data_IF_240454805928
#
_entry.id   IF_240454805928
#
_cell.length_a   1.000
_cell.length_b   1.000
_cell.length_c   1.000
_cell.angle_alpha   90.00
_cell.angle_beta   90.00
_cell.angle_gamma   90.00
#
_symmetry.space_group_name_H-M   'P 1'
#
loop_
_entity.id
_entity.type
_entity.pdbx_description
1 polymer ?
#
# COMPACT_ATOMS: atom_id res chain seq x y z
N UNK A 1 89.26 24.21 13.40
CA UNK A 1 89.09 23.20 14.87
C UNK A 1 88.61 22.26 14.80
N UNK A 2 89.64 21.17 15.11
CA UNK A 2 89.01 19.45 14.88
C UNK A 2 87.30 19.50 16.19
N UNK A 3 86.53 18.35 15.60
CA UNK A 3 86.04 17.70 16.35
C UNK A 3 85.07 16.51 15.27
N UNK A 4 85.78 15.53 15.75
CA UNK A 4 85.26 14.26 16.45
C UNK A 4 84.03 13.59 15.76
N UNK A 5 84.26 11.94 15.53
CA UNK A 5 83.05 11.06 16.12
C UNK A 5 83.61 10.22 16.67
N UNK A 6 81.97 10.16 17.57
CA UNK A 6 82.07 8.54 17.79
C UNK A 6 80.86 8.28 17.90
N UNK A 7 80.28 7.27 17.12
CA UNK A 7 79.71 5.95 17.29
C UNK A 7 78.34 5.47 18.19
N UNK A 8 77.41 5.20 17.33
CA UNK A 8 77.08 4.35 17.44
C UNK A 8 75.96 3.68 18.83
N UNK A 9 74.85 3.39 18.20
CA UNK A 9 73.80 2.16 19.43
C UNK A 9 72.64 3.19 19.96
N UNK A 10 71.59 2.64 19.45
CA UNK A 10 70.80 1.39 19.30
C UNK A 10 69.63 1.07 19.21
N UNK A 11 68.76 0.29 18.52
CA UNK A 11 67.96 -0.03 17.95
C UNK A 11 66.52 -0.41 19.10
N UNK A 12 64.92 -0.28 18.49
CA UNK A 12 63.83 -0.93 18.87
C UNK A 12 62.80 0.08 19.23
N UNK A 13 61.85 0.49 18.61
CA UNK A 13 60.40 -0.37 18.39
C UNK A 13 59.35 0.41 18.06
N UNK A 14 58.75 -0.14 16.66
CA UNK A 14 57.52 -0.29 16.29
C UNK A 14 56.78 -0.70 14.83
N UNK A 15 56.71 -1.60 14.56
CA UNK A 15 55.65 -2.16 13.39
C UNK A 15 54.24 -1.95 14.24
N UNK A 16 53.62 -0.87 13.48
CA UNK A 16 52.14 -0.72 13.20
C UNK A 16 51.55 -0.93 12.02
N UNK A 17 51.00 -2.22 11.53
CA UNK A 17 50.09 -2.07 10.95
C UNK A 17 48.72 -1.52 10.42
N UNK A 18 49.49 -0.66 9.04
CA UNK A 18 48.48 0.21 8.90
C UNK A 18 46.87 -0.42 8.34
N UNK A 19 45.82 -0.80 8.69
CA UNK A 19 44.61 -1.37 8.42
C UNK A 19 44.30 -0.32 7.14
N UNK A 20 44.12 -0.50 5.84
CA UNK A 20 43.37 0.08 4.93
C UNK A 20 42.43 0.20 5.27
N UNK A 21 41.42 1.31 4.64
CA UNK A 21 40.19 1.86 4.92
C UNK A 21 39.11 1.21 3.98
N UNK A 22 37.99 0.80 4.09
CA UNK A 22 37.33 -0.65 3.54
C UNK A 22 36.33 0.55 2.80
N UNK A 23 36.09 -0.55 1.61
CA UNK A 23 35.11 0.38 0.34
C UNK A 23 33.58 0.68 0.78
N UNK A 24 33.34 1.56 1.80
CA UNK A 24 31.72 1.60 2.10
C UNK A 24 31.08 1.37 1.18
N UNK A 25 30.44 0.22 0.50
CA UNK A 25 29.53 0.75 -0.03
C UNK A 25 28.00 1.45 0.32
N UNK A 26 27.79 2.72 -0.25
CA UNK A 26 26.74 3.50 -0.06
C UNK A 26 25.18 2.48 -0.78
N UNK A 27 24.69 1.36 0.16
CA UNK A 27 24.24 1.16 -0.57
C UNK A 27 23.02 2.33 -0.62
N UNK A 28 22.44 2.51 -1.41
CA UNK A 28 21.40 3.93 -1.66
C UNK A 28 20.05 3.36 -1.21
N UNK A 29 19.87 3.54 0.29
CA UNK A 29 18.27 3.30 0.84
C UNK A 29 17.40 4.01 0.01
N UNK A 30 16.48 2.57 -1.08
CA UNK A 30 15.77 3.02 -1.64
C UNK A 30 14.77 3.62 -0.42
N UNK A 31 13.95 4.73 -1.30
CA UNK A 31 13.00 5.37 -0.65
C UNK A 31 11.75 4.74 -0.59
N UNK A 32 11.48 4.77 0.57
CA UNK A 32 10.53 3.94 1.36
C UNK A 32 9.46 4.86 1.14
N UNK A 33 8.48 5.38 -0.34
CA UNK A 33 8.02 6.05 0.12
C UNK A 33 6.66 5.79 0.68
N UNK A 34 7.08 6.65 1.80
CA UNK A 34 5.66 7.10 2.96
C UNK A 34 4.15 6.64 2.41
N UNK A 35 3.29 6.15 2.41
CA UNK A 35 2.16 6.20 2.30
C UNK A 35 1.49 7.01 2.85
N UNK A 36 0.63 7.84 1.71
CA UNK A 36 -0.05 9.14 2.05
C UNK A 36 -1.32 8.30 2.97
N UNK A 37 -1.51 8.70 4.37
CA UNK A 37 -3.05 8.50 5.28
C UNK A 37 -3.75 9.40 4.94
N UNK A 38 -4.92 9.06 4.77
CA UNK A 38 -6.00 10.27 5.09
C UNK A 38 -7.64 10.18 6.12
N UNK A 39 -8.36 10.92 6.12
CA UNK A 39 -8.84 11.05 7.54
C UNK A 39 -10.41 10.41 6.46
N UNK A 40 -10.98 9.93 6.80
CA UNK A 40 -12.08 9.67 6.69
C UNK A 40 -13.30 10.63 6.22
N UNK A 41 -13.11 12.10 6.79
CA UNK A 41 -13.43 13.35 5.76
C UNK A 41 -12.95 13.64 4.25
N UNK A 42 -11.47 13.32 4.29
CA UNK A 42 -10.55 13.32 3.06
C UNK A 42 -11.72 12.92 1.77
N UNK A 43 -11.60 11.07 2.80
CA UNK A 43 -12.18 10.04 1.84
C UNK A 43 -13.69 10.52 1.24
N UNK A 44 -14.34 10.40 2.02
CA UNK A 44 -15.66 10.58 1.80
C UNK A 44 -15.77 12.26 0.60
N UNK A 45 -15.11 12.86 1.11
CA UNK A 45 -15.08 14.15 -0.13
C UNK A 45 -14.70 13.65 -1.46
N UNK A 46 -13.08 13.03 -2.02
CA UNK A 46 -13.10 12.49 -2.81
C UNK A 46 -14.29 11.29 -3.84
N UNK A 47 -14.97 10.71 -2.63
CA UNK A 47 -15.79 9.70 -3.37
C UNK A 47 -17.12 10.33 -3.35
N UNK A 48 -17.26 11.34 -2.73
CA UNK A 48 -19.00 12.36 -3.37
C UNK A 48 -18.16 13.17 -4.81
N UNK A 49 -17.00 13.87 -4.43
CA UNK A 49 -16.50 14.24 -5.86
C UNK A 49 -17.03 13.77 -7.44
N UNK A 50 -17.15 12.23 -7.43
CA UNK A 50 -17.61 11.36 -8.62
C UNK A 50 -18.29 10.59 -8.42
N UNK A 51 -19.30 10.76 -7.39
CA UNK A 51 -20.59 9.85 -7.28
C UNK A 51 -20.53 8.80 -6.52
N UNK A 52 -19.09 8.32 -6.02
CA UNK A 52 -19.19 6.77 -5.17
C UNK A 52 -20.17 7.10 -4.07
N UNK A 53 -21.17 6.36 -3.77
CA UNK A 53 -21.76 6.28 -2.67
C UNK A 53 -21.26 5.09 -1.35
N UNK A 54 -21.36 5.25 -0.41
CA UNK A 54 -20.98 3.74 0.89
C UNK A 54 -22.29 3.79 1.91
N UNK A 55 -22.07 2.71 2.40
CA UNK A 55 -23.68 2.51 3.28
C UNK A 55 -22.56 1.36 4.59
N UNK A 56 -23.05 2.21 5.99
CA UNK A 56 -22.13 1.39 6.82
C UNK A 56 -23.26 0.60 7.71
N UNK A 57 -23.55 -0.71 8.42
CA UNK A 57 -24.62 -1.24 8.62
C UNK A 57 -25.08 -0.73 10.30
N UNK A 58 -23.72 0.06 10.80
CA UNK A 58 -23.87 0.49 12.02
C UNK A 58 -24.02 1.61 12.10
N UNK A 59 -24.52 2.71 10.81
CA UNK A 59 -24.75 3.89 10.62
C UNK A 59 -23.74 4.56 11.79
N UNK A 60 -22.12 4.53 11.10
CA UNK A 60 -20.62 4.66 12.17
C UNK A 60 -19.89 5.08 11.21
N UNK A 61 -18.92 5.75 11.50
CA UNK A 61 -17.28 5.47 10.44
C UNK A 61 -16.40 4.92 11.85
N UNK A 62 -16.71 4.65 12.68
CA UNK A 62 -15.47 4.79 13.88
C UNK A 62 -14.89 3.19 13.05
N UNK A 63 -13.40 3.42 12.58
CA UNK A 63 -12.38 1.90 12.50
C UNK A 63 -12.23 0.62 13.41
N UNK A 64 -12.45 1.31 14.77
CA UNK A 64 -12.36 0.12 15.75
C UNK A 64 -13.84 -0.54 15.67
N UNK A 65 -14.68 -0.30 14.97
CA UNK A 65 -16.01 -1.43 15.50
C UNK A 65 -16.69 -1.56 14.06
N UNK A 66 -16.46 -3.01 14.28
CA UNK A 66 -16.69 -3.76 12.62
C UNK A 66 -17.50 -3.47 11.95
N UNK A 67 -18.89 -2.95 12.84
CA UNK A 67 -20.28 -2.73 11.93
C UNK A 67 -20.18 -0.98 10.57
N UNK A 68 -19.03 -0.78 11.70
CA UNK A 68 -19.13 0.85 10.82
C UNK A 68 -18.52 0.39 9.48
N UNK A 69 -18.18 1.76 8.34
CA UNK A 69 -17.49 1.12 7.37
C UNK A 69 -17.18 2.70 7.50
N UNK A 70 -15.38 2.62 7.68
CA UNK A 70 -14.40 3.53 7.99
C UNK A 70 -14.07 3.93 6.88
N UNK A 71 -13.06 5.58 6.90
CA UNK A 71 -12.04 5.36 5.69
C UNK A 71 -10.99 6.50 6.13
N UNK A 72 -11.03 5.98 7.81
CA UNK A 72 -10.16 6.29 8.61
C UNK A 72 -8.23 5.90 8.83
N UNK A 73 -6.99 6.37 8.30
CA UNK A 73 -6.42 5.73 7.68
C UNK A 73 -6.34 4.64 6.25
N UNK A 74 -7.33 5.30 5.57
CA UNK A 74 -7.22 4.65 4.36
C UNK A 74 -5.85 5.49 3.33
N UNK A 75 -5.55 4.40 2.59
CA UNK A 75 -4.33 4.82 1.40
C UNK A 75 -4.96 6.13 0.63
N UNK A 76 -4.38 7.05 0.27
CA UNK A 76 -4.57 8.44 -0.70
C UNK A 76 -4.80 7.51 -2.02
N UNK A 77 -3.85 6.80 -2.50
CA UNK A 77 -3.83 6.12 -4.01
C UNK A 77 -5.18 5.22 -3.72
N UNK A 78 -5.26 4.02 -2.73
CA UNK A 78 -6.55 3.66 -2.29
C UNK A 78 -7.89 4.36 -2.94
N UNK A 79 -8.05 5.30 -2.18
CA UNK A 79 -9.47 6.58 -2.67
C UNK A 79 -8.92 7.04 -3.76
N UNK A 80 -8.42 7.12 -4.42
CA UNK A 80 -7.91 7.51 -6.10
C UNK A 80 -8.29 6.51 -6.68
N UNK A 81 -7.43 5.07 -6.44
CA UNK A 81 -7.74 3.96 -7.49
C UNK A 81 -9.26 4.27 -6.93
N UNK A 82 -10.22 3.90 -6.53
CA UNK A 82 -11.33 3.97 -6.32
C UNK A 82 -12.62 5.20 -7.52
N UNK A 83 -12.24 5.98 -7.16
CA UNK A 83 -12.41 7.04 -8.29
C UNK A 83 -11.66 6.79 -9.70
N UNK A 84 -10.90 6.42 -9.79
CA UNK A 84 -10.13 5.62 -11.11
C UNK A 84 -11.51 4.65 -11.88
N UNK A 85 -12.03 3.38 -11.09
CA UNK A 85 -12.49 2.65 -11.00
C UNK A 85 -14.01 2.98 -11.67
N UNK A 86 -14.29 4.18 -10.35
CA UNK A 86 -15.65 5.06 -11.17
C UNK A 86 -15.69 5.77 -12.31
N UNK A 87 -14.98 6.47 -12.37
CA UNK A 87 -14.72 6.94 -13.93
C UNK A 87 -14.23 6.26 -15.08
N UNK A 88 -13.74 4.99 -15.27
CA UNK A 88 -13.52 4.30 -16.40
C UNK A 88 -14.04 2.83 -16.56
N UNK A 89 -15.03 2.83 -14.96
CA UNK A 89 -16.47 1.82 -15.50
C UNK A 89 -17.57 2.81 -15.70
N UNK A 90 -17.67 3.77 -15.18
CA UNK A 90 -18.90 4.64 -15.34
C UNK A 90 -20.30 4.43 -14.50
N UNK A 91 -20.06 2.89 -13.78
CA UNK A 91 -20.98 2.27 -12.82
C UNK A 91 -21.33 2.67 -11.89
N UNK A 92 -22.67 2.75 -10.92
CA UNK A 92 -22.69 2.89 -9.50
C UNK A 92 -21.63 2.06 -8.47
N UNK A 93 -20.96 2.80 -8.17
CA UNK A 93 -20.41 1.83 -6.81
C UNK A 93 -20.90 2.77 -5.02
N UNK A 94 -21.06 1.12 -4.44
CA UNK A 94 -21.23 1.44 -3.10
C UNK A 94 -20.39 0.85 -2.61
N UNK A 95 -19.38 1.45 -1.49
CA UNK A 95 -18.58 1.10 -0.89
C UNK A 95 -19.00 0.51 0.63
N UNK A 96 -19.32 -0.67 0.97
CA UNK A 96 -19.49 -1.30 1.79
C UNK A 96 -18.29 -1.68 3.53
N UNK A 97 -16.94 -1.41 3.10
CA UNK A 97 -16.69 -1.53 3.98
C UNK A 97 -14.87 -1.06 3.68
N UNK A 98 -14.21 -0.47 4.65
CA UNK A 98 -13.13 0.07 4.46
C UNK A 98 -12.06 -0.25 5.58
N UNK A 99 -11.99 0.86 6.16
CA UNK A 99 -10.92 0.69 7.08
C UNK A 99 -11.08 0.22 8.66
N UNK A 100 -12.45 -0.34 8.88
CA UNK A 100 -12.33 -1.02 10.37
C UNK A 100 -12.15 -2.29 10.83
N UNK A 101 -12.26 -2.64 11.82
CA UNK A 101 -11.90 -3.64 12.36
C UNK A 101 -12.73 -4.95 12.03
N UNK A 102 -12.27 -6.02 11.68
CA UNK A 102 -12.90 -7.27 11.98
C UNK A 102 -12.08 -8.24 10.59
N UNK A 103 -11.49 -7.46 9.59
CA UNK A 103 -10.85 -8.40 8.40
C UNK A 103 -9.71 -8.66 8.68
N UNK A 104 -8.83 -9.77 8.03
CA UNK A 104 -7.88 -10.30 7.96
C UNK A 104 -6.71 -9.40 7.57
N UNK A 105 -5.83 -9.83 8.76
CA UNK A 105 -4.34 -8.96 8.82
C UNK A 105 -3.71 -9.28 7.57
N UNK A 106 -2.46 -8.21 8.26
CA UNK A 106 -1.79 -8.23 7.13
C UNK A 106 -1.28 -7.17 6.22
N UNK A 107 0.10 -7.29 6.02
CA UNK A 107 1.23 -5.89 5.09
C UNK A 107 -0.52 -5.11 4.02
N UNK A 108 -0.91 -5.97 2.93
CA UNK A 108 -2.11 -5.33 2.31
C UNK A 108 -3.18 -5.79 3.01
N UNK A 109 -3.98 -4.97 3.85
CA UNK A 109 -5.42 -5.03 4.52
C UNK A 109 -6.20 -4.27 4.37
N UNK A 110 -7.13 -3.98 4.71
CA UNK A 110 -8.39 -3.18 5.21
C UNK A 110 -7.90 -1.87 6.13
N UNK A 111 -7.51 -2.86 7.32
CA UNK A 111 -6.78 -2.11 8.55
C UNK A 111 -5.91 -0.86 7.88
N UNK A 112 -4.74 -1.54 7.09
CA UNK A 112 -3.52 -1.27 6.43
C UNK A 112 -4.39 0.07 5.40
N UNK A 113 -5.26 0.20 5.22
CA UNK A 113 -5.87 1.01 3.91
C UNK A 113 -5.83 0.62 2.83
N UNK A 114 -5.03 -0.19 2.47
CA UNK A 114 -5.55 -1.33 0.75
C UNK A 114 -6.04 -1.38 0.29
N UNK A 115 -7.24 -1.59 1.04
CA UNK A 115 -8.53 -2.25 0.34
C UNK A 115 -9.87 -1.29 1.04
N UNK A 116 -10.73 -1.85 -0.31
CA UNK A 116 -11.94 -1.43 -0.29
C UNK A 116 -12.92 -2.41 -0.48
N UNK A 117 -14.01 -2.61 -0.11
CA UNK A 117 -15.31 -3.52 -0.33
C UNK A 117 -16.77 -2.94 -0.65
N UNK A 118 -16.67 -3.54 -2.10
CA UNK A 118 -18.17 -2.51 -3.13
C UNK A 118 -18.68 -3.54 -2.83
N UNK A 119 -20.31 -3.20 -2.38
CA UNK A 119 -21.65 -3.95 -2.93
C UNK A 119 -21.36 -4.35 -4.81
N UNK A 120 -21.91 -5.75 -4.52
CA UNK A 120 -22.12 -6.37 -5.60
C UNK A 120 -23.44 -5.50 -6.81
N UNK A 121 -23.30 -5.23 -7.73
CA UNK A 121 -23.72 -4.90 -9.24
C UNK A 121 -23.64 -5.72 -9.98
N UNK A 122 -24.59 -5.72 -11.04
CA UNK A 122 -24.26 -6.28 -12.80
C UNK A 122 -23.28 -5.26 -13.08
N UNK A 123 -23.13 -3.82 -12.94
CA UNK A 123 -22.07 -3.14 -14.11
C UNK A 123 -21.00 -3.32 -13.59
N UNK A 124 -20.80 -3.32 -12.34
CA UNK A 124 -19.32 -3.22 -11.76
C UNK A 124 -18.87 -4.83 -12.19
N UNK A 125 -19.44 -5.65 -12.09
CA UNK A 125 -19.27 -7.18 -12.41
C UNK A 125 -19.10 -7.06 -13.40
N UNK A 126 -19.78 -7.12 -14.57
CA UNK A 126 -19.84 -6.96 -16.23
C UNK A 126 -18.39 -6.26 -16.14
N UNK A 127 -18.35 -5.14 -15.69
CA UNK A 127 -16.85 -4.27 -16.09
C UNK A 127 -15.29 -5.23 -15.59
N UNK A 128 -15.55 -5.45 -14.75
CA UNK A 128 -14.31 -6.31 -13.71
C UNK A 128 -14.20 -7.49 -14.47
N UNK A 129 -14.85 -8.27 -15.00
CA UNK A 129 -15.08 -9.65 -15.47
C UNK A 129 -14.37 -9.51 -17.10
N UNK A 130 -14.98 -8.59 -17.67
CA UNK A 130 -14.65 -8.40 -19.20
C UNK A 130 -13.35 -7.48 -19.41
N UNK A 131 -13.06 -6.85 -18.48
CA UNK A 131 -11.82 -5.85 -18.80
C UNK A 131 -10.40 -5.99 -17.89
N UNK A 132 -10.67 -6.99 -16.85
CA UNK A 132 -9.45 -7.09 -16.30
C UNK A 132 -9.15 -9.07 -15.84
N UNK A 133 -7.98 -9.00 -16.32
CA UNK A 133 -7.29 -10.64 -16.43
C UNK A 133 -7.66 -11.40 -15.14
N UNK A 134 -8.45 -12.29 -15.25
CA UNK A 134 -8.52 -13.41 -14.35
C UNK A 134 -7.13 -14.20 -14.22
N UNK A 135 -6.94 -14.40 -13.08
CA UNK A 135 -5.31 -14.72 -12.32
C UNK A 135 -5.81 -15.78 -11.46
N UNK A 136 -6.64 -16.66 -11.37
CA UNK A 136 -7.07 -17.65 -10.22
C UNK A 136 -7.79 -17.51 -9.41
N UNK A 137 -7.77 -18.50 -8.32
CA UNK A 137 -8.63 -18.55 -7.38
C UNK A 137 -7.44 -17.84 -5.80
N UNK A 138 -8.50 -16.66 -4.95
CA UNK A 138 -7.51 -16.48 -3.74
C UNK A 138 -7.80 -17.90 -2.87
N UNK A 139 -7.01 -18.09 -1.65
CA UNK A 139 -6.41 -19.31 -1.08
C UNK A 139 -8.20 -19.50 -0.07
N UNK A 140 -9.38 -18.60 -0.08
CA UNK A 140 -10.57 -19.14 0.58
C UNK A 140 -11.45 -19.53 -0.91
N UNK A 141 -11.08 -19.52 -2.01
CA UNK A 141 -11.85 -20.04 -3.01
C UNK A 141 -12.59 -18.95 -4.03
N UNK A 142 -12.01 -17.30 -3.57
CA UNK A 142 -12.82 -16.80 -4.14
C UNK A 142 -12.01 -15.85 -5.50
N UNK A 143 -12.41 -15.83 -6.77
CA UNK A 143 -12.30 -15.75 -7.85
C UNK A 143 -11.63 -14.11 -8.14
N UNK A 144 -10.06 -14.03 -8.46
CA UNK A 144 -9.69 -12.73 -8.75
C UNK A 144 -9.23 -12.38 -9.74
N UNK A 145 -9.72 -11.40 -10.36
CA UNK A 145 -9.29 -10.32 -11.33
C UNK A 145 -8.56 -9.42 -11.54
N UNK A 146 -7.57 -9.24 -12.13
CA UNK A 146 -6.18 -8.33 -11.84
C UNK A 146 -6.13 -7.26 -13.28
N UNK A 147 -6.74 -5.83 -13.17
CA UNK A 147 -6.66 -4.98 -13.56
C UNK A 147 -5.37 -4.70 -13.86
N UNK A 148 -4.91 -3.93 -15.29
CA UNK A 148 -3.65 -3.28 -16.05
C UNK A 148 -3.35 -2.40 -15.33
N UNK A 149 -3.81 -2.01 -14.49
CA UNK A 149 -2.75 -1.24 -13.55
C UNK A 149 -2.03 -2.26 -12.17
N UNK A 150 -2.45 -3.33 -11.93
CA UNK A 150 -2.02 -4.09 -11.63
C UNK A 150 -2.89 -4.65 -9.58
N UNK A 151 -4.14 -3.55 -9.82
CA UNK A 151 -4.78 -3.38 -8.81
C UNK A 151 -5.73 -5.06 -8.54
N UNK A 152 -6.16 -5.67 -7.58
CA UNK A 152 -6.79 -7.01 -7.13
C UNK A 152 -8.27 -6.71 -7.26
N UNK A 153 -9.17 -7.89 -7.63
CA UNK A 153 -10.91 -7.55 -7.52
C UNK A 153 -11.04 -8.99 -7.08
N UNK A 154 -11.26 -9.46 -5.99
CA UNK A 154 -11.93 -11.14 -5.58
C UNK A 154 -13.27 -10.61 -5.16
N UNK A 155 -13.84 -11.65 -6.35
CA UNK A 155 -15.22 -11.75 -5.91
C UNK A 155 -15.70 -12.81 -5.09
N UNK A 156 -15.81 -11.94 -3.86
CA UNK A 156 -16.62 -13.09 -2.12
C UNK A 156 -17.75 -13.37 -2.74
N UNK A 157 -18.61 -13.46 -3.89
CA UNK A 157 -19.97 -13.76 -3.74
C UNK A 157 -21.17 -12.42 -3.61
N UNK A 158 -20.42 -12.20 -2.23
CA UNK A 158 -21.42 -11.36 -1.81
C UNK A 158 -21.05 -9.81 -1.90
N UNK A 159 -20.01 -9.89 -2.21
CA UNK A 159 -19.58 -8.24 -2.09
C UNK A 159 -18.06 -8.44 -2.81
N UNK A 160 -17.27 -7.46 -3.91
CA UNK A 160 -15.84 -7.15 -4.20
C UNK A 160 -14.88 -6.63 -2.89
N UNK A 161 -14.01 -7.61 -3.06
CA UNK A 161 -12.80 -7.62 -2.16
C UNK A 161 -12.39 -7.01 -2.87
N UNK A 162 -11.34 -5.59 -2.87
CA UNK A 162 -10.35 -5.03 -3.98
C UNK A 162 -9.48 -4.13 -3.70
N UNK A 163 -8.32 -4.81 -3.48
CA UNK A 163 -6.80 -4.13 -3.09
C UNK A 163 -6.38 -3.52 -4.12
N UNK A 164 -5.53 -2.25 -3.52
CA UNK A 164 -5.31 -1.24 -4.40
C UNK A 164 -3.60 -1.01 -3.96
N UNK A 165 -2.93 -1.62 -5.01
CA UNK A 165 -1.55 -1.34 -4.82
C UNK A 165 -1.16 0.26 -5.36
N UNK A 166 -1.83 0.54 -6.23
CA UNK A 166 -1.78 2.28 -6.99
C UNK A 166 -2.87 2.92 -7.01
N UNK A 167 -3.27 3.68 -7.61
CA UNK A 167 -4.28 4.36 -7.81
C UNK A 167 -4.94 4.25 -9.64
N UNK A 168 -4.24 3.18 -10.15
CA UNK A 168 -5.02 3.38 -11.58
C UNK A 168 -4.60 4.14 -12.79
N UNK A 169 -3.41 4.79 -12.50
CA UNK A 169 -3.16 5.97 -13.56
C UNK A 169 -3.58 7.36 -13.15
N UNK A 170 -3.99 7.57 -12.17
CA UNK A 170 -3.93 9.17 -11.72
C UNK A 170 -2.37 9.15 -11.38
#
# INVERSE_FOLDING_TARGET
MKAHRPTLRATLTALVLVVAPGVAVLGTAGDAFAVTKISHATATGMFRDVGITWSSSGNCSDRYNSTCTSFEQLNLATAQGAQTLKRASGCALNITGGTETGHASGTYSHWNGYKLDYGKNTCVTSYIKNNFGYIGLRGDGAPQYKSGSGNIYADEGTHWDVLYYNCGGC
#
